data_IF_136526404732
#
_entry.id   IF_136526404732
#
_cell.length_a   1.000
_cell.length_b   1.000
_cell.length_c   1.000
_cell.angle_alpha   90.00
_cell.angle_beta   90.00
_cell.angle_gamma   90.00
#
_symmetry.space_group_name_H-M   'P 1'
#
loop_
_entity.id
_entity.type
_entity.pdbx_description
1 polymer ?
#
# COMPACT_ATOMS: atom_id res chain seq x y z
N UNK A 1 -9.84 -11.38 21.55
CA UNK A 1 -8.35 -11.24 21.33
C UNK A 1 -7.82 -10.62 20.51
N UNK A 2 -7.34 -9.17 20.13
CA UNK A 2 -7.62 -8.48 18.87
C UNK A 2 -6.04 -9.38 18.73
N UNK A 3 -5.89 -9.59 17.04
CA UNK A 3 -4.47 -10.17 17.48
C UNK A 3 -3.61 -8.76 16.84
N UNK A 4 -2.33 -8.25 17.02
CA UNK A 4 -1.86 -6.95 16.44
C UNK A 4 -1.10 -7.49 15.21
N UNK A 5 -1.44 -6.70 14.19
CA UNK A 5 -0.55 -6.93 13.19
C UNK A 5 1.22 -6.99 13.06
N UNK A 6 1.69 -7.66 12.17
CA UNK A 6 2.96 -7.84 12.10
C UNK A 6 2.97 -7.72 10.63
N UNK A 7 3.93 -6.91 10.56
CA UNK A 7 4.73 -6.09 9.44
C UNK A 7 4.94 -7.79 8.31
N UNK A 8 4.72 -8.35 7.30
CA UNK A 8 5.05 -9.38 6.76
C UNK A 8 6.50 -8.95 6.05
N UNK A 9 7.55 -10.40 5.73
CA UNK A 9 8.81 -9.86 5.85
C UNK A 9 9.26 -9.15 4.24
N UNK A 10 10.10 -8.59 3.46
CA UNK A 10 10.16 -7.54 2.48
C UNK A 10 9.39 -8.99 0.96
N UNK A 11 9.83 -9.90 0.89
CA UNK A 11 10.07 -11.15 -0.04
C UNK A 11 8.51 -11.12 0.01
N UNK A 12 7.74 -11.24 0.96
CA UNK A 12 6.06 -11.34 0.97
C UNK A 12 5.98 -10.31 0.48
N UNK A 13 6.33 -9.29 0.74
CA UNK A 13 5.66 -7.79 0.49
C UNK A 13 5.60 -7.64 -1.32
N UNK A 14 7.13 -7.92 -1.83
CA UNK A 14 6.98 -7.99 -3.19
C UNK A 14 6.27 -8.97 -4.28
N UNK A 15 6.04 -10.19 -3.44
CA UNK A 15 4.92 -10.88 -4.00
C UNK A 15 3.57 -10.45 -4.14
N UNK A 16 2.91 -10.02 -3.09
CA UNK A 16 1.56 -9.59 -2.57
C UNK A 16 1.51 -7.84 -3.13
N UNK A 17 2.41 -6.64 -3.06
CA UNK A 17 1.94 -5.96 -3.75
C UNK A 17 2.19 -5.52 -5.03
N UNK A 18 1.30 -4.74 -5.55
CA UNK A 18 1.58 -4.01 -7.01
C UNK A 18 2.81 -3.89 -6.89
N UNK A 19 3.69 -3.42 -8.04
CA UNK A 19 4.91 -2.45 -7.72
C UNK A 19 4.96 -0.93 -7.71
N UNK A 20 3.95 -0.09 -7.83
CA UNK A 20 3.60 1.18 -7.43
C UNK A 20 3.36 1.25 -6.03
N UNK A 21 2.48 0.22 -5.55
CA UNK A 21 2.44 -0.21 -4.19
C UNK A 21 3.69 -0.34 -3.17
N UNK A 22 4.46 -1.27 -3.62
CA UNK A 22 5.98 -1.71 -3.13
C UNK A 22 6.58 -0.72 -2.78
N UNK A 23 6.78 0.35 -4.38
CA UNK A 23 7.40 1.46 -4.23
C UNK A 23 7.21 2.58 -3.15
N UNK A 24 5.76 3.04 -3.20
CA UNK A 24 5.34 3.76 -2.28
C UNK A 24 5.66 3.79 -0.91
N UNK A 25 5.20 2.38 -0.48
CA UNK A 25 5.30 1.49 0.93
C UNK A 25 6.60 1.25 1.17
N UNK A 26 7.81 0.67 0.66
CA UNK A 26 9.04 0.34 0.85
C UNK A 26 10.13 1.55 0.65
N UNK A 27 10.22 1.83 -0.70
CA UNK A 27 10.93 2.73 -1.77
C UNK A 27 10.83 4.15 -1.04
N UNK A 28 9.57 4.65 -0.48
CA UNK A 28 9.45 5.87 0.13
C UNK A 28 9.27 6.82 -1.33
N UNK A 29 8.46 6.41 -2.39
CA UNK A 29 8.05 6.85 -3.55
C UNK A 29 7.16 7.64 -3.54
N UNK A 30 6.65 8.77 -4.23
CA UNK A 30 5.27 8.90 -4.47
C UNK A 30 4.32 8.77 -5.42
N UNK A 31 3.23 8.26 -5.21
CA UNK A 31 2.34 7.88 -6.10
C UNK A 31 2.21 9.43 -7.15
N UNK A 32 1.57 9.39 -8.74
CA UNK A 32 1.07 10.63 -9.47
C UNK A 32 -0.18 11.07 -8.75
N UNK A 33 -0.45 12.39 -8.58
CA UNK A 33 -0.86 13.06 -8.15
C UNK A 33 -2.97 12.83 -8.85
N UNK A 34 -3.61 12.73 -8.64
CA UNK A 34 -4.84 12.44 -8.92
C UNK A 34 -5.03 11.14 -9.67
N UNK A 35 -4.21 10.36 -10.01
CA UNK A 35 -4.03 9.11 -10.88
C UNK A 35 -3.74 7.89 -9.46
N UNK A 36 -4.60 7.58 -8.48
CA UNK A 36 -4.29 6.83 -7.63
C UNK A 36 -6.04 6.36 -7.35
N UNK A 37 -6.25 5.17 -7.00
CA UNK A 37 -7.87 4.48 -6.74
C UNK A 37 -8.21 5.39 -5.67
N UNK A 38 -8.17 6.03 -4.58
CA UNK A 38 -8.35 6.66 -3.76
C UNK A 38 -8.69 7.85 -4.10
N UNK A 39 -8.20 9.04 -5.07
CA UNK A 39 -8.27 10.36 -5.41
C UNK A 39 -9.71 11.05 -4.97
N UNK A 40 -10.97 10.11 -5.37
CA UNK A 40 -11.74 10.87 -5.78
C UNK A 40 -12.86 9.91 -4.11
N UNK A 41 -12.20 9.02 -3.80
CA UNK A 41 -12.83 8.31 -3.38
C UNK A 41 -13.49 9.06 -1.67
N UNK A 42 -15.18 8.66 -1.64
CA UNK A 42 -15.67 9.35 -0.38
C UNK A 42 -17.05 8.60 0.09
N UNK A 43 -16.49 7.30 -0.27
CA UNK A 43 -17.52 6.09 0.58
C UNK A 43 -17.32 6.12 1.78
N UNK A 44 -18.64 5.64 2.56
CA UNK A 44 -17.85 4.86 3.85
C UNK A 44 -17.29 3.76 3.87
N UNK A 45 -16.41 3.83 4.91
CA UNK A 45 -15.15 2.71 5.72
C UNK A 45 -15.65 1.81 6.90
#
# INVERSE_FOLDING_TARGET
MTAKYQKPDLRQLEEKLTPLQFDVTQNDATEPPFNNKYWNNKKEG
#
